data_IF_464600579933
#
_entry.id   IF_464600579933
#
_cell.length_a   1.000
_cell.length_b   1.000
_cell.length_c   1.000
_cell.angle_alpha   90.00
_cell.angle_beta   90.00
_cell.angle_gamma   90.00
#
_symmetry.space_group_name_H-M   'P 1'
#
loop_
_entity.id
_entity.type
_entity.pdbx_description
1 polymer ?
#
# COMPACT_ATOMS: atom_id res chain seq x y z
N UNK A 1 -12.30 1.15 -12.66
CA UNK A 1 -11.00 1.20 -13.53
C UNK A 1 -9.96 0.34 -12.78
N UNK A 2 -8.64 0.12 -13.18
CA UNK A 2 -7.81 -0.20 -12.45
C UNK A 2 -7.36 0.14 -11.00
N UNK A 3 -6.65 -0.29 -10.00
CA UNK A 3 -6.34 -0.26 -8.73
C UNK A 3 -4.76 0.43 -8.36
N UNK A 4 -4.79 1.92 -8.42
CA UNK A 4 -3.60 2.42 -8.16
C UNK A 4 -3.70 3.23 -7.13
N UNK A 5 -2.52 3.03 -6.68
CA UNK A 5 -2.55 3.63 -4.56
C UNK A 5 -1.05 4.36 -5.11
N UNK A 6 -0.47 5.85 -4.35
CA UNK A 6 1.25 5.93 -3.96
C UNK A 6 1.32 6.44 -2.91
N UNK A 7 1.72 5.76 -2.32
CA UNK A 7 2.54 5.73 -0.85
C UNK A 7 3.45 6.61 -0.55
N UNK A 8 3.89 7.65 0.17
CA UNK A 8 5.36 8.19 0.62
C UNK A 8 4.88 8.43 1.94
N UNK A 9 4.46 8.10 2.67
CA UNK A 9 4.94 7.93 4.53
C UNK A 9 4.39 6.41 5.09
N UNK A 10 5.19 6.25 6.67
CA UNK A 10 5.04 5.16 6.69
C UNK A 10 4.73 5.65 8.52
N UNK A 11 3.27 5.73 8.85
CA UNK A 11 3.50 6.38 10.33
C UNK A 11 3.41 4.54 11.42
N UNK A 12 4.53 4.48 11.86
CA UNK A 12 4.75 3.15 13.31
C UNK A 12 3.08 3.35 14.25
N UNK A 13 2.78 2.31 14.46
CA UNK A 13 1.94 2.14 15.45
C UNK A 13 2.75 2.31 17.07
N UNK A 14 1.30 2.97 17.58
CA UNK A 14 2.34 3.12 19.29
C UNK A 14 2.72 2.00 19.85
N UNK A 15 2.52 0.81 19.57
CA UNK A 15 3.45 -0.40 20.06
C UNK A 15 4.87 -0.80 19.33
N UNK A 16 4.61 0.09 18.49
CA UNK A 16 6.29 -0.04 17.38
C UNK A 16 6.50 -1.46 16.70
N UNK A 17 5.27 -2.24 16.82
CA UNK A 17 5.32 -3.69 16.05
C UNK A 17 4.63 -3.30 14.63
N UNK A 18 4.23 -2.31 14.08
CA UNK A 18 3.48 -2.05 13.04
C UNK A 18 3.62 -0.87 11.89
N UNK A 19 3.81 -0.80 10.79
CA UNK A 19 3.61 0.46 10.14
C UNK A 19 2.18 0.84 9.08
N UNK A 20 1.87 1.77 9.05
CA UNK A 20 0.45 1.90 8.31
C UNK A 20 0.94 2.86 7.13
N UNK A 21 1.28 2.00 6.07
CA UNK A 21 1.12 2.93 5.03
C UNK A 21 0.41 4.24 4.63
N UNK A 22 0.64 5.36 4.67
CA UNK A 22 -0.22 6.37 4.36
C UNK A 22 0.04 6.51 2.87
N UNK A 23 -1.12 7.02 2.47
CA UNK A 23 -0.93 7.54 0.40
C UNK A 23 -2.45 7.60 -0.07
N UNK A 24 -2.43 8.20 -1.61
CA UNK A 24 -3.33 8.37 -1.60
C UNK A 24 -3.62 7.42 -3.17
N UNK A 25 -5.37 7.23 -3.11
CA UNK A 25 -5.69 6.57 -4.40
C UNK A 25 -5.65 7.45 -5.28
N UNK A 26 -4.93 7.05 -6.16
CA UNK A 26 -5.01 7.73 -7.70
C UNK A 26 -6.28 7.54 -8.77
N UNK A 27 -6.21 5.98 -8.92
CA UNK A 27 -6.95 5.60 -9.86
C UNK A 27 -8.19 4.05 -8.53
N UNK A 28 -9.48 3.78 -9.28
CA UNK A 28 -9.93 2.82 -8.47
C UNK A 28 -10.12 2.22 -7.14
N UNK A 29 -10.62 1.76 -6.15
CA UNK A 29 -10.94 1.78 -4.78
C UNK A 29 -10.31 0.23 -3.97
N UNK A 30 -9.85 0.78 -3.16
CA UNK A 30 -8.89 -0.01 -2.25
C UNK A 30 -10.18 -0.62 -1.20
N UNK A 31 -10.27 -2.19 -1.34
CA UNK A 31 -10.95 -2.96 -0.16
C UNK A 31 -10.37 -3.86 1.29
N UNK A 32 -10.64 -3.54 2.41
CA UNK A 32 -10.29 -4.18 3.53
C UNK A 32 -10.19 -5.88 2.90
N UNK A 33 -9.55 -6.83 3.31
CA UNK A 33 -9.31 -8.28 2.61
C UNK A 33 -8.70 -8.26 1.11
N UNK A 34 -8.46 -7.01 0.60
CA UNK A 34 -7.90 -7.39 -0.63
C UNK A 34 -6.30 -7.90 -0.92
N UNK A 35 -6.43 -8.89 -1.36
CA UNK A 35 -4.88 -8.86 -2.23
C UNK A 35 -4.55 -7.63 -3.24
N UNK A 36 -3.27 -7.00 -2.92
CA UNK A 36 -2.92 -6.02 -3.39
C UNK A 36 -1.26 -6.86 -3.67
N UNK A 37 -0.54 -5.53 -4.77
CA UNK A 37 0.81 -6.15 -5.68
C UNK A 37 1.27 -4.87 -5.16
N UNK A 38 2.15 -4.74 -3.90
CA UNK A 38 2.99 -3.38 -3.86
C UNK A 38 4.25 -3.50 -4.54
N UNK A 39 4.45 -2.52 -5.62
CA UNK A 39 6.10 -2.78 -6.43
C UNK A 39 7.12 -1.41 -5.24
N UNK A 40 8.06 -2.11 -4.95
CA UNK A 40 9.21 -1.22 -4.92
C UNK A 40 9.36 -0.45 -5.61
N UNK A 41 10.93 0.35 -5.08
CA UNK A 41 11.06 1.48 -5.62
C UNK A 41 12.18 0.99 -7.04
N UNK A 42 12.56 -0.33 -7.10
CA UNK A 42 13.44 -0.82 -7.91
C UNK A 42 12.62 -1.66 -9.45
N UNK A 43 11.19 -1.87 -8.67
CA UNK A 43 10.00 -2.42 -9.31
C UNK A 43 10.41 -1.93 -11.16
N UNK A 44 10.66 -3.06 -12.11
CA UNK A 44 10.37 -2.50 -13.69
C UNK A 44 9.51 -3.63 -14.43
N UNK A 45 9.41 -3.02 -15.36
CA UNK A 45 8.41 -4.22 -16.55
C UNK A 45 9.21 -5.11 -17.16
N UNK A 46 10.92 -4.89 -17.24
CA UNK A 46 11.47 -6.26 -17.15
C UNK A 46 11.95 -7.19 -16.23
N UNK A 47 11.87 -6.31 -14.94
CA UNK A 47 12.42 -7.48 -13.76
C UNK A 47 11.45 -6.96 -12.62
N UNK A 48 10.83 -7.89 -12.03
CA UNK A 48 9.15 -8.08 -11.10
C UNK A 48 9.89 -8.54 -9.85
N UNK A 49 11.09 -8.54 -9.20
CA UNK A 49 11.70 -8.97 -8.22
C UNK A 49 11.64 -8.48 -6.83
N UNK A 50 11.12 -6.59 -7.35
CA UNK A 50 10.96 -5.82 -6.30
C UNK A 50 9.26 -5.64 -6.12
N UNK A 51 8.86 -6.70 -6.54
CA UNK A 51 7.15 -6.70 -6.29
C UNK A 51 6.71 -8.27 -5.16
N UNK A 52 5.53 -7.60 -4.33
CA UNK A 52 5.04 -8.56 -3.29
C UNK A 52 3.39 -8.33 -3.11
N UNK A 53 3.29 -9.46 -3.40
CA UNK A 53 1.67 -9.34 -3.34
C UNK A 53 1.55 -9.89 -1.46
N UNK A 54 0.69 -8.60 -1.29
CA UNK A 54 0.52 -8.25 0.20
C UNK A 54 -1.28 -8.63 0.54
N UNK A 55 -1.87 -8.38 1.39
CA UNK A 55 -3.72 -8.58 1.75
C UNK A 55 -3.42 -6.93 2.34
N UNK A 56 -4.09 -6.18 2.15
CA UNK A 56 -4.66 -5.19 2.74
C UNK A 56 -5.72 -5.60 3.82
N UNK A 57 -4.99 -5.38 5.42
CA UNK A 57 -5.56 -5.92 6.20
C UNK A 57 -6.99 -5.16 6.93
N UNK A 58 -6.63 -3.76 7.23
CA UNK A 58 -7.58 -2.59 7.76
C UNK A 58 -7.26 -1.21 6.87
N UNK A 59 -8.58 -0.48 6.92
CA UNK A 59 -8.15 1.01 5.87
C UNK A 59 -8.74 2.10 7.21
N UNK A 60 -7.93 3.06 7.16
CA UNK A 60 -8.51 4.06 8.11
C UNK A 60 -8.24 5.37 7.24
N UNK A 61 -9.10 6.32 7.76
CA UNK A 61 -8.71 7.67 7.25
C UNK A 61 -8.07 8.53 8.27
N UNK A 62 -6.94 8.81 7.95
CA UNK A 62 -6.33 9.81 9.13
C UNK A 62 -6.81 11.37 9.31
N UNK A 63 -7.40 11.67 10.18
CA UNK A 63 -7.76 12.90 10.95
C UNK A 63 -6.92 13.55 11.15
N UNK A 64 -6.89 14.95 11.26
CA UNK A 64 -5.79 15.76 11.58
C UNK A 64 -6.52 15.66 13.21
#
# INVERSE_FOLDING_TARGET
>A
GPLMCHTTKMYSTDDGVQFHAFGRVLSGTLQAGQPVKVLGENYSLEDEEDSQICTVGRLWISVA
#
